data_IF_818591964207
#
_entry.id   IF_818591964207
#
_cell.length_a   1.000
_cell.length_b   1.000
_cell.length_c   1.000
_cell.angle_alpha   90.00
_cell.angle_beta   90.00
_cell.angle_gamma   90.00
#
_symmetry.space_group_name_H-M   'P 1'
#
loop_
_entity.id
_entity.type
_entity.pdbx_description
1 polymer ?
#
# COMPACT_ATOMS: atom_id res chain seq x y z
N UNK A 1 -17.15 3.41 -26.88
CA UNK A 1 -16.53 4.47 -26.27
C UNK A 1 -15.84 3.98 -25.35
N UNK A 2 -14.44 3.54 -26.02
CA UNK A 2 -13.17 3.34 -25.09
C UNK A 2 -13.40 3.64 -23.98
N UNK A 3 -13.52 3.24 -22.49
CA UNK A 3 -13.56 4.11 -21.20
C UNK A 3 -12.20 3.88 -20.97
N UNK A 4 -11.52 4.48 -21.18
CA UNK A 4 -10.27 4.89 -21.01
C UNK A 4 -9.76 4.54 -19.33
N UNK A 5 -9.03 3.48 -19.04
CA UNK A 5 -8.83 2.47 -17.99
C UNK A 5 -7.92 3.88 -17.04
N UNK A 6 -7.09 4.74 -17.49
CA UNK A 6 -6.41 5.72 -17.31
C UNK A 6 -6.46 6.78 -16.76
N UNK A 7 -7.86 7.38 -16.95
CA UNK A 7 -8.77 8.96 -16.65
C UNK A 7 -8.09 8.96 -15.10
N UNK A 8 -7.97 10.08 -15.22
CA UNK A 8 -7.07 11.03 -13.82
C UNK A 8 -8.47 12.14 -13.46
N UNK A 9 -9.42 11.86 -12.65
CA UNK A 9 -9.85 12.85 -12.14
C UNK A 9 -9.16 14.61 -12.00
N UNK A 10 -10.32 15.47 -12.61
CA UNK A 10 -9.52 16.66 -11.89
C UNK A 10 -9.64 17.16 -10.76
N UNK A 11 -8.69 17.74 -10.09
CA UNK A 11 -8.70 18.06 -8.87
C UNK A 11 -10.15 18.30 -8.37
N UNK A 12 -11.19 19.27 -9.22
CA UNK A 12 -12.41 19.98 -8.83
C UNK A 12 -13.31 18.99 -8.56
N UNK A 13 -13.15 17.64 -9.47
CA UNK A 13 -13.87 17.03 -9.15
C UNK A 13 -13.69 15.83 -8.25
N UNK A 14 -12.69 15.94 -7.24
CA UNK A 14 -12.40 15.44 -6.13
C UNK A 14 -12.64 15.54 -5.26
N UNK A 15 -13.78 14.58 -4.42
CA UNK A 15 -13.95 14.76 -2.80
C UNK A 15 -12.67 15.37 -1.87
N UNK A 16 -12.86 16.43 -1.41
CA UNK A 16 -12.00 16.96 -0.25
C UNK A 16 -11.60 16.49 1.12
N UNK A 17 -10.86 15.41 1.22
CA UNK A 17 -10.66 15.07 2.61
C UNK A 17 -9.25 15.69 3.15
N UNK A 18 -9.53 16.32 4.80
CA UNK A 18 -8.37 16.04 5.76
C UNK A 18 -7.90 14.54 6.90
N UNK A 19 -6.19 14.48 6.30
CA UNK A 19 -5.54 13.53 7.09
C UNK A 19 -5.38 14.55 8.43
N UNK A 20 -6.20 13.59 9.55
CA UNK A 20 -5.39 13.81 10.98
C UNK A 20 -4.60 12.39 11.29
N UNK A 21 -3.49 12.28 11.50
CA UNK A 21 -2.78 11.32 11.75
C UNK A 21 -3.73 10.39 13.21
N UNK A 22 -3.63 9.09 13.24
CA UNK A 22 -4.55 8.07 13.45
C UNK A 22 -5.08 8.27 14.61
N UNK A 23 -6.42 10.12 14.10
CA UNK A 23 -7.70 9.97 14.00
C UNK A 23 -8.28 9.88 13.15
N UNK A 24 -8.36 10.37 11.90
CA UNK A 24 -9.55 9.89 10.91
C UNK A 24 -8.67 10.58 9.00
N UNK A 25 -9.24 9.98 8.40
CA UNK A 25 -9.23 10.50 6.77
C UNK A 25 -10.65 11.06 5.80
N UNK A 26 -10.44 11.98 6.44
CA UNK A 26 -11.67 12.84 5.89
C UNK A 26 -13.09 12.06 6.89
N UNK A 27 -14.10 11.62 6.41
CA UNK A 27 -14.91 10.83 6.83
C UNK A 27 -14.82 9.62 7.82
N UNK A 28 -13.80 9.21 7.14
CA UNK A 28 -13.46 7.24 7.87
C UNK A 28 -12.46 8.02 9.19
N UNK A 29 -12.53 7.23 10.48
CA UNK A 29 -11.98 7.25 11.51
C UNK A 29 -11.31 5.87 11.72
N UNK A 30 -10.13 6.33 12.80
CA UNK A 30 -9.23 5.01 12.86
C UNK A 30 -10.19 4.45 14.10
N UNK A 31 -10.21 2.89 13.63
CA UNK A 31 -10.74 1.86 14.51
C UNK A 31 -12.63 2.04 14.60
N UNK A 32 -13.15 2.08 13.14
CA UNK A 32 -14.35 2.42 13.04
C UNK A 32 -14.61 0.50 12.26
N UNK A 33 -15.86 0.31 12.83
CA UNK A 33 -16.45 -1.35 12.47
C UNK A 33 -16.77 -0.87 10.42
N UNK A 34 -16.79 -2.05 9.64
CA UNK A 34 -17.10 -2.09 8.34
C UNK A 34 -18.54 -1.41 8.14
N UNK A 35 -19.67 -1.31 9.39
CA UNK A 35 -21.15 -0.84 8.89
C UNK A 35 -20.79 0.58 9.53
N UNK A 36 -19.97 1.23 10.57
CA UNK A 36 -19.68 2.81 10.98
C UNK A 36 -18.48 3.61 9.68
N UNK A 37 -17.65 2.90 9.23
CA UNK A 37 -17.20 3.51 8.09
C UNK A 37 -18.18 3.42 6.73
N UNK A 38 -18.76 2.26 6.60
CA UNK A 38 -20.18 2.04 5.43
C UNK A 38 -21.18 3.92 6.03
N UNK A 39 -21.67 3.62 6.61
CA UNK A 39 -22.05 5.10 7.21
C UNK A 39 -21.42 6.10 7.16
N UNK A 40 -20.44 6.34 7.23
CA UNK A 40 -19.61 7.87 7.21
C UNK A 40 -19.59 8.09 6.12
N UNK A 41 -19.00 6.74 5.07
CA UNK A 41 -19.44 7.49 3.91
C UNK A 41 -20.35 7.66 2.55
N UNK A 42 -21.73 7.10 3.44
CA UNK A 42 -22.57 7.09 2.59
C UNK A 42 -23.30 8.03 1.86
N UNK A 43 -23.71 7.78 0.62
CA UNK A 43 -23.89 9.34 -0.47
C UNK A 43 -22.97 9.65 -1.11
N UNK A 44 -21.32 9.68 -0.64
CA UNK A 44 -20.51 9.90 -1.46
C UNK A 44 -19.85 9.25 -1.78
N UNK A 45 -19.63 7.64 -1.39
CA UNK A 45 -19.26 6.37 -1.55
C UNK A 45 -19.98 5.15 -1.66
N UNK A 46 -19.64 4.47 -2.58
CA UNK A 46 -20.53 3.33 -2.69
C UNK A 46 -19.57 1.93 -2.28
N UNK A 47 -19.80 1.27 -1.35
CA UNK A 47 -18.78 -0.09 -0.78
C UNK A 47 -19.36 -0.96 -1.67
N UNK A 48 -18.10 -1.88 -1.67
CA UNK A 48 -18.20 -3.74 -1.84
C UNK A 48 -17.37 -3.93 -0.89
N UNK A 49 -17.95 -4.77 -0.16
CA UNK A 49 -17.29 -5.37 0.99
C UNK A 49 -16.98 -6.65 0.28
N UNK A 50 -15.27 -6.79 0.20
CA UNK A 50 -14.62 -8.48 -0.36
C UNK A 50 -13.90 -9.45 0.86
N UNK A 51 -14.21 -10.05 1.44
CA UNK A 51 -13.51 -10.89 2.16
C UNK A 51 -12.81 -11.25 1.77
N UNK A 52 -11.37 -11.61 2.60
CA UNK A 52 -9.91 -12.23 1.79
C UNK A 52 -10.11 -13.46 1.66
N UNK A 53 -9.20 -14.36 0.71
CA UNK A 53 -9.58 -16.14 0.93
C UNK A 53 -8.95 -16.38 1.87
N UNK A 54 -8.68 -15.76 3.12
CA UNK A 54 -7.95 -16.62 4.41
C UNK A 54 -8.85 -15.89 5.51
N UNK A 55 -10.33 -15.40 5.30
CA UNK A 55 -11.16 -14.77 6.82
C UNK A 55 -10.49 -14.17 7.59
N UNK A 56 -9.02 -14.13 7.66
CA UNK A 56 -8.81 -13.00 8.84
C UNK A 56 -8.04 -11.62 7.86
N UNK A 57 -8.07 -11.25 7.14
CA UNK A 57 -7.94 -9.27 6.85
C UNK A 57 -9.84 -9.31 6.23
N UNK A 58 -9.95 -8.46 6.13
CA UNK A 58 -11.32 -7.92 5.80
C UNK A 58 -10.99 -6.68 5.17
N UNK A 59 -11.05 -6.26 3.83
CA UNK A 59 -11.21 -5.47 3.34
C UNK A 59 -12.33 -4.71 2.60
N UNK A 60 -12.38 -3.67 2.03
CA UNK A 60 -13.84 -2.87 2.01
C UNK A 60 -13.00 -2.49 0.35
N UNK A 61 -13.61 -2.32 -0.52
CA UNK A 61 -13.59 -1.10 -1.48
C UNK A 61 -14.27 -0.14 -1.32
N UNK A 62 -14.21 0.92 -1.84
CA UNK A 62 -15.70 1.67 -2.08
C UNK A 62 -15.26 2.99 -3.35
N UNK A 63 -16.21 2.69 -4.36
CA UNK A 63 -16.18 3.35 -5.40
C UNK A 63 -17.14 4.81 -5.25
N UNK A 64 -16.83 5.95 -5.91
CA UNK A 64 -17.61 7.07 -6.32
C UNK A 64 -18.87 6.82 -6.78
N UNK A 65 -19.62 7.20 -5.73
CA UNK A 65 -21.39 7.30 -5.95
C UNK A 65 -21.62 7.49 -7.26
N UNK A 66 -21.05 8.95 -7.35
CA UNK A 66 -21.78 9.78 -8.61
C UNK A 66 -20.94 8.77 -10.32
N UNK A 67 -19.96 8.25 -10.04
CA UNK A 67 -19.55 7.21 -11.01
C UNK A 67 -19.51 5.68 -11.14
N UNK A 68 -20.58 4.84 -11.22
CA UNK A 68 -20.36 3.58 -10.69
C UNK A 68 -19.46 2.72 -11.53
N UNK A 69 -19.45 3.53 -12.86
CA UNK A 69 -18.68 2.87 -14.50
C UNK A 69 -17.27 2.85 -14.13
N UNK A 70 -16.65 3.00 -12.63
CA UNK A 70 -14.97 3.14 -12.94
C UNK A 70 -14.50 1.61 -12.89
N UNK A 71 -15.37 0.67 -12.99
CA UNK A 71 -15.01 -0.52 -12.80
C UNK A 71 -13.49 -0.90 -13.16
N UNK A 72 -12.96 -0.29 -15.03
CA UNK A 72 -11.53 -0.63 -14.82
C UNK A 72 -10.57 0.02 -14.05
N UNK A 73 -10.82 1.31 -13.73
CA UNK A 73 -9.89 2.23 -12.54
C UNK A 73 -9.18 1.45 -11.82
N UNK A 74 -10.39 0.31 -10.99
CA UNK A 74 -10.47 0.33 -9.16
C UNK A 74 -11.01 1.05 -8.56
N UNK A 75 -11.24 0.88 -7.15
CA UNK A 75 -12.10 1.73 -6.26
C UNK A 75 -11.33 3.09 -6.02
N UNK A 76 -12.09 4.23 -5.95
CA UNK A 76 -11.85 5.06 -5.38
C UNK A 76 -11.13 5.02 -3.73
N UNK A 77 -11.20 4.76 -2.65
CA UNK A 77 -10.43 4.23 -1.78
C UNK A 77 -10.76 2.71 -1.11
N UNK A 78 -9.72 2.20 -0.55
CA UNK A 78 -9.89 0.94 -0.17
C UNK A 78 -8.88 1.18 1.53
N UNK A 79 -10.21 0.16 2.24
CA UNK A 79 -9.80 0.06 3.48
C UNK A 79 -9.39 -1.44 3.88
N UNK A 80 -8.89 -1.39 5.38
CA UNK A 80 -8.18 -2.84 5.94
C UNK A 80 -8.87 -2.62 7.45
N UNK A 81 -9.36 -3.51 7.45
CA UNK A 81 -9.74 -3.55 9.12
C UNK A 81 -8.46 -5.10 9.81
N UNK A 82 -8.15 -4.55 11.38
CA UNK A 82 -7.91 -5.57 11.61
C UNK A 82 -8.72 -6.10 13.14
N UNK A 83 -8.93 -6.85 13.22
CA UNK A 83 -10.24 -7.81 14.33
C UNK A 83 -9.66 -7.17 15.82
N UNK A 84 -8.24 -6.30 16.15
CA UNK A 84 -8.43 -6.05 17.31
C UNK A 84 -8.52 -4.57 17.84
N UNK A 85 -8.31 -3.56 16.03
CA UNK A 85 -8.73 -2.48 15.70
C UNK A 85 -9.74 -1.98 15.28
N UNK A 86 -10.55 -2.73 14.46
CA UNK A 86 -11.54 -2.02 13.34
C UNK A 86 -10.43 -1.56 12.22
N UNK A 87 -11.53 -0.17 12.02
CA UNK A 87 -10.24 0.23 10.82
C UNK A 87 -8.98 0.70 10.99
N UNK A 88 -8.35 -0.34 10.29
CA UNK A 88 -7.04 0.00 10.69
C UNK A 88 -5.43 0.72 9.32
N UNK A 89 -6.77 0.14 8.04
CA UNK A 89 -5.53 0.99 7.28
C UNK A 89 -6.33 1.71 5.80
N UNK A 90 -6.31 2.91 5.39
CA UNK A 90 -6.55 3.35 4.55
C UNK A 90 -5.85 3.98 2.96
N UNK A 91 -6.45 2.98 2.14
CA UNK A 91 -5.22 3.30 0.77
C UNK A 91 -6.41 4.46 -0.21
N UNK A 92 -5.96 5.83 -0.74
CA UNK A 92 -6.67 6.51 -1.66
C UNK A 92 -5.55 6.46 -2.91
N UNK A 93 -6.95 5.88 -3.73
CA UNK A 93 -6.77 6.02 -4.80
C UNK A 93 -6.14 6.98 -6.16
N UNK A 94 -5.17 7.14 -6.93
CA UNK A 94 -4.38 8.77 -7.28
C UNK A 94 -5.42 8.80 -8.66
N UNK A 95 -5.76 8.29 -9.16
CA UNK A 95 -7.03 8.20 -10.23
C UNK A 95 -8.28 8.87 -10.19
N UNK A 96 -8.30 8.37 -9.08
CA UNK A 96 -10.33 8.42 -8.88
C UNK A 96 -10.55 9.04 -7.24
N UNK A 97 -9.27 8.23 -5.89
CA UNK A 97 -9.82 9.08 -5.07
C UNK A 97 -10.07 10.41 -4.80
N UNK A 98 -10.71 10.50 -3.15
CA UNK A 98 -10.56 11.91 -2.70
C UNK A 98 -9.15 12.64 -2.48
N UNK A 99 -8.55 13.79 -2.87
CA UNK A 99 -7.83 14.83 -2.60
C UNK A 99 -7.42 14.66 -0.91
N UNK A 100 -6.96 14.29 -0.24
CA UNK A 100 -6.23 14.25 0.62
C UNK A 100 -5.38 15.16 1.15
N UNK A 101 -5.59 16.23 2.15
CA UNK A 101 -4.74 17.24 2.56
C UNK A 101 -3.93 16.83 3.94
N UNK A 102 -2.89 17.21 4.16
CA UNK A 102 -2.39 16.85 5.60
C UNK A 102 -1.50 18.41 5.96
N UNK A 103 -2.18 19.40 6.50
CA UNK A 103 -1.60 20.81 7.16
C UNK A 103 -2.00 21.46 5.62
N UNK A 104 -2.26 21.37 5.12
CA UNK A 104 -2.69 21.86 3.16
C UNK A 104 -2.22 21.32 2.31
N UNK A 105 -0.90 20.47 2.84
CA UNK A 105 -0.41 19.82 1.66
C UNK A 105 -0.69 18.27 0.91
N UNK A 106 -1.34 18.87 -0.24
CA UNK A 106 -2.19 17.76 -1.24
C UNK A 106 -1.29 16.91 -1.34
N UNK A 107 -1.99 15.19 -0.94
CA UNK A 107 -1.15 13.75 -1.10
C UNK A 107 -1.66 12.85 -1.86
N UNK A 108 -2.53 13.55 -2.80
CA UNK A 108 -2.80 12.19 -4.03
C UNK A 108 -3.12 13.04 -4.91
N UNK A 109 -2.72 12.03 -5.98
CA UNK A 109 -2.50 12.37 -7.83
C UNK A 109 -1.73 13.83 -7.83
N UNK A 110 0.16 13.71 -6.59
CA UNK A 110 0.78 14.43 -7.40
C UNK A 110 1.98 13.75 -7.70
N UNK A 111 3.07 14.96 -8.11
CA UNK A 111 3.96 14.17 -9.06
C UNK A 111 4.97 13.31 -7.41
N UNK A 112 5.17 12.42 -7.77
CA UNK A 112 6.30 11.73 -6.43
C UNK A 112 7.22 12.80 -6.21
N UNK A 113 7.82 12.99 -6.93
CA UNK A 113 9.38 13.49 -6.43
C UNK A 113 9.05 15.37 -5.68
N UNK A 114 8.24 15.66 -6.30
CA UNK A 114 7.87 16.88 -5.66
C UNK A 114 6.95 16.80 -4.21
N UNK A 115 6.12 15.53 -4.08
CA UNK A 115 5.47 15.62 -2.72
C UNK A 115 6.69 14.44 -1.96
N UNK A 116 7.64 13.84 -2.29
CA UNK A 116 8.79 13.60 -1.19
C UNK A 116 9.28 15.15 -0.68
N UNK A 117 9.84 16.04 -1.67
CA UNK A 117 10.22 17.25 -1.02
C UNK A 117 9.51 18.11 -0.21
N UNK A 118 8.49 18.36 -0.11
CA UNK A 118 7.59 18.72 0.71
C UNK A 118 7.20 17.95 1.81
N UNK A 119 7.31 16.79 1.49
CA UNK A 119 7.14 15.61 2.84
C UNK A 119 8.33 15.81 3.41
N UNK A 120 9.34 15.65 3.01
CA UNK A 120 10.53 16.01 3.25
C UNK A 120 10.47 17.62 4.52
N UNK A 121 10.29 18.21 3.62
CA UNK A 121 10.58 19.72 4.55
C UNK A 121 9.69 19.87 5.79
N UNK A 122 8.18 19.03 5.30
CA UNK A 122 7.50 19.15 6.56
C UNK A 122 7.56 18.21 7.79
N UNK A 123 8.21 17.58 7.48
CA UNK A 123 9.00 16.13 8.67
C UNK A 123 9.84 16.86 9.74
N UNK A 124 10.58 17.51 8.64
CA UNK A 124 11.81 18.46 9.35
C UNK A 124 11.27 19.60 10.07
N UNK A 125 10.36 20.42 9.48
CA UNK A 125 9.57 21.30 10.20
C UNK A 125 8.96 20.55 11.36
N UNK A 126 8.28 19.94 12.13
CA UNK A 126 7.66 19.21 12.68
C UNK A 126 8.48 18.30 13.64
N UNK A 127 9.91 17.83 13.53
CA UNK A 127 11.19 17.53 13.75
C UNK A 127 10.67 15.56 14.02
N UNK A 128 9.67 15.20 13.04
CA UNK A 128 9.25 13.90 12.98
C UNK A 128 10.41 13.11 11.72
N UNK A 129 10.82 11.70 11.71
CA UNK A 129 11.70 11.16 11.08
C UNK A 129 11.30 10.80 10.08
N UNK A 130 11.38 11.01 8.74
CA UNK A 130 11.52 10.44 7.07
C UNK A 130 12.03 9.12 7.34
N UNK A 131 11.28 7.63 7.03
CA UNK A 131 12.11 6.88 6.65
C UNK A 131 11.28 6.41 5.16
N UNK A 132 12.07 5.28 5.11
CA UNK A 132 11.60 4.82 3.08
C UNK A 132 11.22 3.14 3.53
N UNK A 133 9.84 2.79 2.81
CA UNK A 133 9.51 1.70 2.72
C UNK A 133 10.94 0.33 2.28
N UNK A 134 10.31 -0.75 1.97
CA UNK A 134 11.26 -1.76 1.29
C UNK A 134 10.88 -1.38 -0.12
N UNK A 135 10.01 -0.66 -0.95
CA UNK A 135 9.90 0.13 -2.50
C UNK A 135 10.26 1.14 -2.47
N UNK A 136 11.20 2.08 -1.54
CA UNK A 136 11.50 3.27 -1.59
C UNK A 136 10.62 3.73 -1.48
N UNK A 137 9.16 3.84 -0.90
CA UNK A 137 8.44 5.05 -0.41
C UNK A 137 8.59 5.73 0.55
N UNK A 138 8.90 7.16 0.72
CA UNK A 138 8.43 7.53 1.88
C UNK A 138 7.73 7.41 2.76
N UNK A 139 7.99 7.43 3.79
CA UNK A 139 7.16 7.39 4.74
C UNK A 139 7.30 7.90 6.42
N UNK A 140 6.78 7.83 7.48
CA UNK A 140 6.75 8.56 8.76
C UNK A 140 5.87 7.29 9.48
N UNK A 141 6.29 6.68 10.50
CA UNK A 141 5.68 5.83 11.53
C UNK A 141 5.03 6.69 12.51
N UNK A 142 5.32 8.31 12.78
CA UNK A 142 4.94 9.25 13.77
C UNK A 142 3.77 9.87 13.13
N UNK A 143 3.35 9.78 11.96
CA UNK A 143 2.19 9.79 11.22
C UNK A 143 1.29 9.18 11.02
N UNK A 144 1.56 7.81 10.51
CA UNK A 144 1.24 6.39 10.01
C UNK A 144 0.84 6.66 8.64
N UNK A 145 1.72 7.46 7.87
CA UNK A 145 1.86 7.38 6.28
C UNK A 145 2.80 7.24 5.47
N UNK A 146 2.12 6.66 4.84
CA UNK A 146 2.97 6.40 3.60
C UNK A 146 2.45 6.53 2.17
N UNK A 147 4.00 7.40 1.43
CA UNK A 147 3.72 7.66 -0.15
C UNK A 147 3.80 6.83 -1.03
N UNK A 148 2.80 6.04 -1.41
CA UNK A 148 3.12 5.10 -2.55
C UNK A 148 2.72 5.79 -4.10
N UNK A 149 3.28 5.28 -4.79
CA UNK A 149 3.48 5.65 -6.71
C UNK A 149 2.50 4.51 -7.19
N UNK A 150 1.84 5.10 -8.32
CA UNK A 150 0.49 4.49 -8.65
C UNK A 150 0.77 5.05 -10.19
N UNK A 151 0.69 4.22 -11.56
CA UNK A 151 1.17 4.54 -12.70
C UNK A 151 -0.77 5.12 -12.98
N UNK A 152 -0.60 5.97 -14.04
CA UNK A 152 -1.68 6.33 -15.25
C UNK A 152 -1.48 6.86 -16.41
N UNK A 153 -1.35 5.66 -17.03
CA UNK A 153 -0.87 5.72 -18.37
C UNK A 153 0.65 5.74 -18.61
N UNK A 154 1.06 7.29 -18.95
CA UNK A 154 2.76 7.09 -18.99
C UNK A 154 3.40 8.43 -17.89
N UNK A 155 2.18 8.78 -17.06
CA UNK A 155 2.40 9.55 -15.70
C UNK A 155 2.55 8.36 -14.26
N UNK A 156 3.15 8.99 -13.37
CA UNK A 156 3.39 8.49 -11.96
C UNK A 156 2.40 9.16 -11.08
N UNK A 157 1.73 8.85 -10.34
CA UNK A 157 1.19 10.06 -9.05
C UNK A 157 1.20 9.37 -8.08
N UNK A 158 1.16 10.34 -6.98
CA UNK A 158 1.48 10.06 -5.32
C UNK A 158 -0.17 9.21 -5.21
N UNK A 159 -0.15 8.08 -4.47
CA UNK A 159 -1.01 7.38 -3.81
C UNK A 159 -0.60 6.70 -2.24
N UNK A 160 -1.43 8.29 -1.37
CA UNK A 160 -1.08 7.93 -0.06
C UNK A 160 -1.75 6.91 0.49
N UNK A 161 -1.26 5.80 1.64
CA UNK A 161 -1.80 5.04 3.08
C UNK A 161 -1.52 5.41 4.11
N UNK A 162 -2.25 5.56 4.76
CA UNK A 162 -2.57 6.17 6.24
C UNK A 162 -3.30 4.71 6.96
N UNK A 163 -2.57 4.76 8.37
CA UNK A 163 -2.75 3.23 9.24
C UNK A 163 -3.19 3.99 10.75
N UNK A 164 -3.31 3.27 11.30
CA UNK A 164 -3.96 3.33 12.87
C UNK A 164 -2.50 3.29 13.37
N UNK A 165 -2.31 3.78 14.49
CA UNK A 165 -1.53 3.83 15.25
C UNK A 165 -0.89 2.54 15.81
N UNK A 166 -1.88 1.56 15.97
CA UNK A 166 -1.40 0.01 16.02
C UNK A 166 -0.86 -0.69 14.40
N UNK A 167 -0.58 0.33 13.62
CA UNK A 167 -0.75 -0.22 12.18
C UNK A 167 0.65 0.08 11.78
N UNK A 168 1.58 1.51 12.92
CA UNK A 168 2.70 2.64 12.03
C UNK A 168 3.87 1.95 12.43
N UNK A 169 3.91 1.06 12.80
CA UNK A 169 5.02 0.32 12.86
C UNK A 169 5.70 -0.79 11.75
N UNK A 170 4.48 -1.28 11.23
CA UNK A 170 4.25 -2.14 10.16
C UNK A 170 3.90 -1.76 9.06
N UNK A 171 3.53 -0.55 8.65
CA UNK A 171 3.20 0.03 7.36
C UNK A 171 4.26 -0.01 6.47
N UNK A 172 5.49 0.27 6.53
CA UNK A 172 6.71 0.21 6.20
C UNK A 172 7.75 -0.89 5.65
N UNK A 173 7.37 -1.66 6.81
CA UNK A 173 7.96 -3.27 6.39
C UNK A 173 7.07 -4.67 6.48
N UNK A 174 7.38 -4.97 4.93
CA UNK A 174 6.91 -6.24 4.74
C UNK A 174 7.20 -7.50 5.43
N UNK A 175 7.08 -7.27 6.99
CA UNK A 175 7.54 -8.54 7.56
C UNK A 175 5.86 -9.23 7.45
N UNK A 176 5.43 -10.29 6.29
CA UNK A 176 4.73 -11.04 5.95
C UNK A 176 4.59 -12.02 7.06
N UNK A 177 3.39 -12.28 8.04
CA UNK A 177 3.09 -13.20 8.52
C UNK A 177 3.81 -13.43 10.08
N UNK A 178 3.19 -13.55 10.94
CA UNK A 178 3.80 -14.02 12.32
C UNK A 178 3.89 -15.26 12.05
N UNK A 179 5.71 -15.87 12.07
CA UNK A 179 5.65 -17.16 12.29
C UNK A 179 4.99 -18.22 13.24
N UNK A 180 3.93 -18.61 13.07
CA UNK A 180 3.88 -19.84 14.42
C UNK A 180 4.41 -20.22 15.21
N UNK A 181 4.65 -19.99 16.46
CA UNK A 181 5.50 -20.17 17.14
C UNK A 181 6.42 -21.89 17.09
N UNK A 182 7.65 -21.38 17.13
CA UNK A 182 9.13 -22.04 17.39
C UNK A 182 9.65 -21.66 18.47
N UNK A 183 8.85 -22.64 19.30
CA UNK A 183 9.81 -22.74 20.94
C UNK A 183 10.61 -23.31 20.73
N UNK A 184 12.17 -23.32 20.72
CA UNK A 184 13.54 -22.99 20.72
C UNK A 184 14.16 -22.28 20.85
N UNK A 185 15.13 -22.09 21.57
CA UNK A 185 15.91 -20.88 21.92
C UNK A 185 16.93 -21.72 21.02
N UNK A 186 18.23 -20.70 21.12
CA UNK A 186 19.04 -20.75 19.74
C UNK A 186 20.61 -21.55 20.48
N UNK A 187 21.04 -22.02 18.68
CA UNK A 187 22.32 -22.34 19.35
C UNK A 187 23.18 -21.54 17.96
N UNK A 188 24.26 -20.59 18.17
CA UNK A 188 25.14 -20.00 17.24
C UNK A 188 26.18 -20.49 16.64
N UNK A 189 25.84 -20.52 15.06
CA UNK A 189 26.58 -21.04 14.31
C UNK A 189 27.17 -19.84 13.17
N UNK A 190 28.23 -19.87 13.60
CA UNK A 190 29.20 -18.60 12.64
C UNK A 190 28.90 -19.20 11.04
N UNK A 191 28.74 -18.08 10.14
CA UNK A 191 28.83 -18.21 9.05
C UNK A 191 30.10 -19.24 8.51
N UNK A 192 30.36 -20.02 7.86
CA UNK A 192 31.25 -20.78 7.17
C UNK A 192 31.16 -20.41 5.78
N UNK A 193 32.10 -20.19 4.62
CA UNK A 193 31.90 -20.18 3.48
C UNK A 193 31.89 -21.61 2.95
N UNK A 194 30.61 -21.75 1.47
CA UNK A 194 30.75 -22.88 0.65
C UNK A 194 32.09 -23.34 0.19
N UNK A 195 32.44 -25.01 0.21
CA UNK A 195 33.58 -25.01 -0.19
C UNK A 195 33.51 -24.87 -2.32
N UNK A 196 34.12 -24.96 -2.23
CA UNK A 196 34.70 -24.57 -4.02
C UNK A 196 34.61 -25.79 -5.05
N UNK A 197 34.44 -27.09 -4.55
CA UNK A 197 33.94 -28.30 -5.45
C UNK A 197 32.39 -28.40 -5.70
N UNK A 198 32.13 -27.46 -6.70
CA UNK A 198 30.84 -27.48 -6.96
C UNK A 198 30.65 -27.47 -8.62
N UNK A 199 31.89 -27.37 -9.46
CA UNK A 199 31.90 -27.51 -10.61
C UNK A 199 32.59 -28.63 -11.42
N UNK A 200 32.05 -29.39 -11.05
CA UNK A 200 32.09 -30.55 -12.23
C UNK A 200 31.19 -31.88 -12.48
N UNK A 201 30.67 -32.03 -13.96
CA UNK A 201 29.52 -32.56 -14.26
C UNK A 201 28.82 -33.75 -14.12
N UNK A 202 27.65 -33.87 -14.27
CA UNK A 202 27.11 -35.12 -14.27
C UNK A 202 26.93 -36.23 -13.31
N UNK A 203 25.94 -35.80 -12.02
CA UNK A 203 25.49 -36.80 -11.10
C UNK A 203 24.05 -36.75 -11.48
N UNK A 204 23.17 -37.97 -11.16
CA UNK A 204 21.54 -38.22 -11.04
C UNK A 204 20.93 -37.81 -9.62
N UNK A 205 21.64 -36.84 -8.87
CA UNK A 205 20.90 -36.77 -7.96
C UNK A 205 20.60 -34.88 -7.74
N UNK A 206 20.63 -34.25 -8.58
CA UNK A 206 20.22 -33.25 -8.03
C UNK A 206 18.74 -33.22 -8.17
N UNK A 207 18.02 -32.97 -6.96
CA UNK A 207 16.73 -32.55 -6.94
C UNK A 207 16.27 -31.76 -8.04
N UNK A 208 15.29 -32.70 -8.54
CA UNK A 208 14.12 -31.90 -9.45
C UNK A 208 14.09 -30.51 -9.78
N UNK A 209 14.21 -29.31 -10.45
CA UNK A 209 14.06 -28.14 -10.36
C UNK A 209 12.19 -28.45 -10.28
N UNK A 210 11.53 -27.81 -9.20
CA UNK A 210 9.97 -27.34 -8.98
C UNK A 210 9.98 -26.91 -10.68
N UNK A 211 8.88 -27.54 -11.15
CA UNK A 211 8.27 -26.78 -12.53
C UNK A 211 7.59 -25.33 -11.99
N UNK A 212 8.01 -23.99 -13.23
CA UNK A 212 7.16 -23.15 -13.27
C UNK A 212 5.25 -22.87 -13.36
N UNK A 213 4.90 -23.86 -12.33
CA UNK A 213 3.44 -23.85 -12.26
C UNK A 213 2.84 -23.92 -11.13
N UNK A 214 3.33 -23.51 -10.09
CA UNK A 214 2.63 -23.44 -8.58
C UNK A 214 3.41 -21.97 -8.07
N UNK A 215 3.16 -20.67 -8.96
CA UNK A 215 3.37 -19.41 -8.15
C UNK A 215 2.37 -18.93 -7.81
N UNK A 216 1.74 -19.07 -6.42
CA UNK A 216 0.59 -18.89 -6.26
C UNK A 216 0.38 -16.89 -6.78
N UNK A 217 -1.03 -16.89 -6.94
CA UNK A 217 -1.12 -15.47 -7.53
C UNK A 217 -1.28 -13.57 -6.45
N UNK A 218 -0.90 -14.62 -5.22
CA UNK A 218 -1.33 -13.26 -4.71
C UNK A 218 -0.48 -12.88 -3.43
N UNK A 219 0.95 -12.65 -3.63
CA UNK A 219 2.12 -12.02 -3.30
C UNK A 219 1.93 -10.79 -3.91
N UNK A 220 1.05 -10.12 -4.88
CA UNK A 220 0.78 -9.24 -6.52
C UNK A 220 0.47 -7.52 -5.65
N UNK A 221 -0.09 -7.59 -4.46
CA UNK A 221 -1.25 -6.64 -4.27
C UNK A 221 -0.37 -5.35 -2.99
N UNK A 222 1.09 -5.71 -2.23
CA UNK A 222 1.47 -5.20 -1.72
C UNK A 222 2.34 -4.53 -2.44
N UNK A 223 3.07 -5.02 -3.62
CA UNK A 223 4.56 -5.10 -3.87
C UNK A 223 3.80 -5.03 -5.72
N UNK A 224 3.52 -3.95 -6.50
CA UNK A 224 3.82 -3.97 -7.97
C UNK A 224 3.82 -2.45 -8.57
N UNK A 225 5.23 -1.77 -8.34
CA UNK A 225 5.26 -1.32 -9.64
C UNK A 225 6.19 -2.24 -10.35
N UNK A 226 6.18 -2.08 -11.63
CA UNK A 226 6.96 -2.87 -13.09
C UNK A 226 8.10 -1.92 -12.96
N UNK A 227 9.18 -2.20 -11.90
CA UNK A 227 10.24 -1.10 -12.45
C UNK A 227 11.12 -1.63 -13.12
N UNK A 228 10.71 -1.82 -14.95
CA UNK A 228 11.73 -1.72 -15.80
C UNK A 228 12.70 -0.80 -15.86
N UNK A 229 13.72 -0.45 -14.87
CA UNK A 229 14.80 0.09 -14.91
C UNK A 229 16.09 -0.24 -15.50
N UNK A 230 15.71 -0.07 -17.53
CA UNK A 230 16.46 -0.58 -18.43
C UNK A 230 17.81 0.33 -18.03
N UNK A 231 18.75 -0.18 -17.34
CA UNK A 231 19.98 0.57 -17.40
C UNK A 231 20.90 0.53 -18.91
N UNK A 232 20.43 1.15 -19.20
CA UNK A 232 21.39 1.86 -20.40
C UNK A 232 22.76 2.75 -20.13
N UNK A 233 23.59 2.16 -20.08
CA UNK A 233 24.95 2.62 -19.91
C UNK A 233 25.74 2.92 -21.34
N UNK A 234 26.18 3.98 -21.41
CA UNK A 234 26.95 5.03 -22.54
C UNK A 234 27.53 3.38 -23.32
#
# INVERSE_FOLDING_TARGET
>A
MATDVWVVLDERQRLRWMFAPFECVGPLEFGMTHEQAEAAVDGMLQAALREGPSGNEVRADYWLAQRPDAGFSGPAVTVYYDRAIGLAGIAVNALRGPQVTLDGMGLVGQVPSRLEDQFTDYLETHNKDLRYSQCADPCSAQLGLVLRAQRAGDLVLSRPVMVAEGWADRCWDTTGAASPNRSGRPSSGECQPIPSDCLARGSPLCPQRPSISSISPFQFHWCRIPTTFACWGR
#
